data_IF_221345535629
#
_entry.id   IF_221345535629
#
_cell.length_a   1.000
_cell.length_b   1.000
_cell.length_c   1.000
_cell.angle_alpha   90.00
_cell.angle_beta   90.00
_cell.angle_gamma   90.00
#
_symmetry.space_group_name_H-M   'P 1'
#
loop_
_entity.id
_entity.type
_entity.pdbx_description
1 polymer ?
#
# COMPACT_ATOMS: atom_id res chain seq x y z
N UNK A 1 -7.24 -13.06 -12.75
CA UNK A 1 -6.20 -13.42 -12.04
C UNK A 1 -4.54 -12.97 -12.66
N UNK A 2 -3.48 -13.04 -11.60
CA UNK A 2 -2.15 -13.24 -12.00
C UNK A 2 -1.23 -13.94 -10.98
N UNK A 3 -0.61 -14.28 -11.64
CA UNK A 3 0.80 -14.99 -10.61
C UNK A 3 1.50 -14.12 -9.53
N UNK A 4 0.97 -13.84 -8.66
CA UNK A 4 1.61 -13.00 -7.16
C UNK A 4 3.26 -12.99 -7.15
N UNK A 5 3.70 -14.07 -7.56
CA UNK A 5 5.15 -14.19 -7.02
C UNK A 5 5.93 -13.53 -8.19
N UNK A 6 5.65 -13.79 -9.52
CA UNK A 6 6.01 -12.97 -10.97
C UNK A 6 5.54 -11.80 -10.59
N UNK A 7 4.47 -11.21 -10.39
CA UNK A 7 4.41 -9.80 -10.25
C UNK A 7 5.33 -9.20 -8.76
N UNK A 8 5.16 -9.41 -8.22
CA UNK A 8 6.20 -9.05 -7.08
C UNK A 8 7.72 -9.41 -7.01
N UNK A 9 8.09 -9.95 -8.02
CA UNK A 9 10.07 -9.79 -8.15
C UNK A 9 9.75 -8.98 -9.46
N UNK A 10 9.00 -9.78 -10.74
CA UNK A 10 9.38 -9.60 -11.84
C UNK A 10 8.65 -8.12 -12.51
N UNK A 11 7.64 -7.51 -11.25
CA UNK A 11 6.50 -6.49 -11.61
C UNK A 11 5.93 -6.64 -13.34
N UNK A 12 5.80 -8.43 -13.66
CA UNK A 12 4.96 -8.17 -14.56
C UNK A 12 3.75 -9.52 -14.38
N UNK A 13 2.53 -8.32 -14.72
CA UNK A 13 1.58 -9.29 -14.85
C UNK A 13 0.47 -10.37 -15.41
N UNK A 14 1.80 -11.64 -15.01
CA UNK A 14 1.75 -12.70 -15.85
C UNK A 14 0.08 -13.55 -15.59
N UNK A 15 -0.37 -14.20 -16.40
CA UNK A 15 -2.11 -14.91 -15.91
C UNK A 15 -1.59 -15.91 -15.37
N UNK A 16 -2.30 -16.12 -14.04
CA UNK A 16 -2.49 -17.40 -13.55
C UNK A 16 -2.66 -18.62 -13.77
N UNK A 17 -2.02 -19.59 -13.71
CA UNK A 17 -2.41 -20.91 -14.09
C UNK A 17 -2.19 -22.09 -12.81
N UNK A 18 -2.61 -23.25 -13.20
CA UNK A 18 -2.18 -24.14 -12.02
C UNK A 18 -1.37 -24.35 -11.52
N UNK A 19 -0.06 -24.09 -11.75
CA UNK A 19 1.22 -23.67 -11.61
C UNK A 19 1.55 -22.79 -10.46
N UNK A 20 0.72 -21.78 -10.36
CA UNK A 20 1.02 -20.92 -9.56
C UNK A 20 0.82 -20.85 -8.35
N UNK A 21 1.73 -20.28 -7.54
CA UNK A 21 1.78 -20.81 -6.30
C UNK A 21 0.57 -19.84 -5.03
N UNK A 22 1.01 -18.57 -5.67
CA UNK A 22 -0.38 -17.56 -5.19
C UNK A 22 -0.67 -16.68 -6.42
N UNK A 23 -2.29 -16.23 -6.18
CA UNK A 23 -2.86 -16.35 -7.29
C UNK A 23 -3.26 -14.45 -6.56
N UNK A 24 -3.31 -13.15 -7.47
CA UNK A 24 -3.97 -12.36 -7.58
C UNK A 24 -5.26 -11.65 -7.90
N UNK A 25 -5.91 -11.37 -7.37
CA UNK A 25 -7.04 -10.88 -8.41
C UNK A 25 -7.23 -9.31 -8.45
N UNK A 26 -7.16 -8.67 -9.70
CA UNK A 26 -7.46 -7.26 -10.07
C UNK A 26 -8.37 -6.81 -10.57
N UNK A 27 -9.49 -6.07 -10.35
CA UNK A 27 -10.34 -5.30 -11.08
C UNK A 27 -9.87 -4.86 -12.73
N UNK A 28 -10.37 -5.19 -13.65
CA UNK A 28 -9.84 -4.17 -14.73
C UNK A 28 -10.50 -2.78 -15.14
N UNK A 29 -10.28 -2.13 -15.19
CA UNK A 29 -11.03 -0.55 -15.19
C UNK A 29 -11.11 -0.04 -16.13
N UNK A 30 -11.42 -1.19 -17.47
CA UNK A 30 -11.63 -0.62 -18.83
C UNK A 30 -10.98 0.38 -19.51
N UNK A 31 -11.35 0.74 -20.52
CA UNK A 31 -10.90 1.16 -21.71
C UNK A 31 -10.65 3.05 -21.44
N UNK A 32 -9.39 3.44 -22.03
CA UNK A 32 -9.70 5.07 -22.22
C UNK A 32 -10.76 5.87 -22.97
N UNK A 33 -11.29 6.87 -21.91
CA UNK A 33 -12.21 7.80 -22.44
C UNK A 33 -11.67 8.36 -23.69
N UNK A 34 -12.38 8.86 -24.65
CA UNK A 34 -12.42 9.71 -26.05
C UNK A 34 -11.14 10.59 -25.50
N UNK A 35 -10.10 10.78 -26.44
CA UNK A 35 -9.36 12.45 -26.41
C UNK A 35 -8.65 12.10 -24.95
N UNK A 36 -8.26 10.95 -24.26
CA UNK A 36 -7.29 10.53 -23.27
C UNK A 36 -6.55 9.66 -24.00
N UNK A 37 -5.35 9.79 -23.17
CA UNK A 37 -4.51 9.08 -23.23
C UNK A 37 -3.92 8.24 -22.04
N UNK A 38 -3.29 7.23 -21.95
CA UNK A 38 -2.59 6.83 -20.41
C UNK A 38 -1.35 6.27 -21.39
N UNK A 39 -0.34 6.15 -20.43
CA UNK A 39 1.28 5.81 -20.46
C UNK A 39 1.16 4.81 -19.27
N UNK A 40 1.74 3.73 -19.22
CA UNK A 40 2.56 3.02 -17.89
C UNK A 40 3.77 3.26 -18.29
N UNK A 41 4.66 3.89 -17.09
CA UNK A 41 6.52 4.16 -17.28
C UNK A 41 6.84 3.71 -16.28
N UNK A 42 7.93 3.33 -16.44
CA UNK A 42 9.43 2.62 -15.82
C UNK A 42 9.65 3.45 -15.08
N UNK A 43 11.26 3.62 -13.82
CA UNK A 43 11.48 3.87 -13.05
C UNK A 43 12.63 5.31 -13.91
N UNK A 44 13.46 4.55 -15.25
CA UNK A 44 13.63 5.26 -16.13
C UNK A 44 12.89 6.27 -16.76
N UNK A 45 11.52 6.26 -16.68
CA UNK A 45 10.58 7.47 -17.45
C UNK A 45 10.05 6.87 -18.80
N UNK A 46 11.01 5.52 -19.02
CA UNK A 46 10.70 4.52 -20.45
C UNK A 46 9.10 3.83 -20.45
N UNK A 47 8.69 4.12 -22.09
CA UNK A 47 6.80 3.41 -22.07
C UNK A 47 7.34 1.57 -21.60
N UNK A 48 5.94 1.11 -20.82
CA UNK A 48 6.27 -0.23 -20.57
C UNK A 48 5.23 -0.97 -21.72
N UNK A 49 5.83 -1.69 -21.61
CA UNK A 49 5.40 -3.20 -22.76
C UNK A 49 3.74 -3.41 -21.47
N UNK A 50 2.60 -4.43 -22.33
CA UNK A 50 1.66 -4.58 -21.79
C UNK A 50 2.04 -5.85 -20.93
N UNK A 51 1.06 -5.80 -19.66
CA UNK A 51 1.79 -6.29 -18.27
C UNK A 51 2.79 -6.11 -17.86
N UNK A 52 3.61 -5.15 -18.50
CA UNK A 52 5.11 -4.62 -17.55
C UNK A 52 4.31 -3.84 -16.38
N UNK A 53 4.26 -4.05 -15.26
CA UNK A 53 3.72 -2.94 -13.60
C UNK A 53 4.83 -1.52 -13.70
N UNK A 54 3.71 -0.19 -14.03
CA UNK A 54 4.61 0.87 -13.08
C UNK A 54 3.84 2.00 -13.45
N UNK A 55 4.44 3.16 -13.21
CA UNK A 55 3.67 4.57 -12.89
C UNK A 55 2.65 4.92 -14.09
N UNK A 56 1.36 5.19 -13.33
CA UNK A 56 0.21 5.12 -14.46
C UNK A 56 0.77 6.69 -14.60
N UNK A 57 0.55 7.16 -16.30
CA UNK A 57 0.48 8.80 -16.54
C UNK A 57 -0.80 9.23 -17.21
N UNK A 58 -1.80 9.91 -16.85
CA UNK A 58 -2.72 10.15 -18.11
C UNK A 58 -2.44 11.43 -18.81
N UNK A 59 -3.10 11.79 -20.03
CA UNK A 59 -3.59 13.22 -20.59
C UNK A 59 -4.37 12.78 -21.07
N UNK A 60 -5.50 14.30 -21.14
CA UNK A 60 -6.75 14.77 -21.44
C UNK A 60 -7.23 15.39 -21.37
N UNK A 61 -8.81 16.21 -21.50
CA UNK A 61 -9.12 17.58 -21.31
C UNK A 61 -9.77 17.54 -19.98
N UNK A 62 -10.06 16.52 -19.45
CA UNK A 62 -10.81 16.32 -18.33
C UNK A 62 -9.70 16.35 -17.34
N UNK A 63 -8.16 16.26 -17.23
CA UNK A 63 -7.37 16.70 -16.18
C UNK A 63 -7.72 18.53 -15.36
N UNK A 64 -7.28 18.05 -14.29
CA UNK A 64 -6.80 19.53 -13.75
C UNK A 64 -5.87 20.17 -14.54
N UNK A 65 -6.20 21.31 -13.97
CA UNK A 65 -5.59 22.82 -14.49
C UNK A 65 -4.13 23.02 -13.33
N UNK A 66 -4.17 22.62 -11.85
CA UNK A 66 -3.21 22.19 -11.44
C UNK A 66 -4.02 22.69 -9.69
N UNK A 67 -3.38 22.25 -8.66
CA UNK A 67 -3.50 22.21 -7.41
C UNK A 67 -3.74 23.83 -6.80
N UNK A 68 -4.67 23.97 -6.29
CA UNK A 68 -5.31 25.69 -6.05
C UNK A 68 -4.17 25.89 -4.94
N UNK A 69 -3.67 27.41 -5.37
CA UNK A 69 -2.70 27.90 -5.09
C UNK A 69 -1.35 27.30 -4.63
N UNK A 70 -1.17 26.41 -5.31
CA UNK A 70 -0.19 25.07 -4.98
C UNK A 70 1.07 24.77 -6.57
N UNK A 71 1.44 25.92 -7.06
CA UNK A 71 2.21 25.58 -8.47
C UNK A 71 3.14 24.99 -8.11
N UNK A 72 4.13 24.64 -6.95
CA UNK A 72 4.98 23.83 -7.47
C UNK A 72 4.69 22.17 -6.55
N UNK A 73 3.82 22.27 -6.25
CA UNK A 73 2.93 20.62 -6.32
C UNK A 73 2.53 20.23 -7.41
N UNK A 74 1.67 21.39 -8.35
CA UNK A 74 1.18 21.01 -9.78
C UNK A 74 2.12 20.34 -10.70
N UNK A 75 3.42 21.45 -11.07
CA UNK A 75 4.82 21.16 -11.70
C UNK A 75 5.32 19.85 -11.09
N UNK A 76 5.18 19.36 -9.84
CA UNK A 76 5.47 18.18 -9.54
C UNK A 76 5.08 16.25 -10.07
N UNK A 77 3.99 17.03 -10.55
CA UNK A 77 2.81 15.93 -11.05
C UNK A 77 2.37 15.47 -12.49
N UNK A 78 2.36 17.76 -12.86
CA UNK A 78 1.58 17.57 -14.12
C UNK A 78 2.90 18.10 -14.98
N UNK A 79 3.24 17.56 -16.08
CA UNK A 79 4.58 18.08 -17.11
C UNK A 79 3.97 19.35 -17.76
N UNK A 80 4.88 19.33 -18.78
CA UNK A 80 4.42 20.60 -19.63
C UNK A 80 3.72 20.31 -20.87
N UNK A 81 4.07 18.83 -20.85
CA UNK A 81 3.31 18.20 -22.27
C UNK A 81 1.69 17.71 -22.27
N UNK A 82 0.89 18.38 -20.40
CA UNK A 82 0.25 17.80 -20.21
C UNK A 82 -0.25 16.52 -19.66
N UNK A 83 0.59 15.47 -19.37
CA UNK A 83 0.80 14.54 -18.53
C UNK A 83 1.34 14.66 -16.88
N UNK A 84 -0.74 14.29 -16.45
CA UNK A 84 -0.54 13.84 -15.13
C UNK A 84 0.11 12.83 -14.67
N UNK A 85 1.30 12.79 -13.31
CA UNK A 85 1.54 11.28 -12.91
C UNK A 85 0.61 11.29 -12.03
N UNK A 86 -0.33 10.20 -12.09
CA UNK A 86 -1.05 10.09 -11.26
C UNK A 86 -1.26 9.10 -9.76
N UNK A 87 0.11 8.86 -9.85
CA UNK A 87 1.14 8.28 -8.31
C UNK A 87 0.26 6.88 -8.08
N UNK A 88 -0.42 6.48 -9.44
CA UNK A 88 -0.79 5.03 -9.31
C UNK A 88 0.48 4.11 -9.80
N UNK A 89 0.38 3.04 -9.49
CA UNK A 89 1.25 1.77 -10.07
C UNK A 89 -0.48 0.72 -10.80
N UNK A 90 0.12 0.41 -12.34
CA UNK A 90 -1.02 -0.54 -12.91
C UNK A 90 0.09 -1.09 -14.04
N UNK A 91 -0.93 -1.38 -15.14
CA UNK A 91 -0.43 -2.53 -16.01
C UNK A 91 -1.25 -1.92 -17.47
N UNK A 92 -1.24 -2.02 -18.56
CA UNK A 92 -2.35 -2.45 -19.73
C UNK A 92 -2.50 -3.42 -20.05
N UNK A 93 -3.29 -4.15 -20.24
CA UNK A 93 -4.19 -5.21 -21.25
C UNK A 93 -4.71 -5.08 -22.08
N UNK A 94 -4.54 -5.57 -23.08
CA UNK A 94 -5.67 -5.72 -24.41
C UNK A 94 -6.00 -3.82 -24.01
N UNK A 95 -5.62 -2.73 -24.51
CA UNK A 95 -6.01 -1.44 -24.19
C UNK A 95 -6.75 -1.39 -22.87
N UNK A 96 -6.98 -1.85 -22.24
CA UNK A 96 -7.33 -1.83 -20.63
C UNK A 96 -6.51 -1.47 -19.20
N UNK A 97 -6.67 -0.57 -18.97
CA UNK A 97 -5.97 -0.29 -17.40
C UNK A 97 -6.31 -0.98 -16.36
N UNK A 98 -5.22 -1.37 -15.58
CA UNK A 98 -5.62 -2.41 -14.18
C UNK A 98 -4.51 -1.70 -13.32
N UNK A 99 -5.07 -1.18 -11.95
CA UNK A 99 -4.62 -0.07 -11.50
C UNK A 99 -4.06 -1.30 -10.34
N UNK A 100 -2.42 -1.32 -9.68
CA UNK A 100 -2.23 -2.20 -9.05
C UNK A 100 -1.70 -2.23 -7.25
N UNK A 101 -1.88 -0.38 -7.39
CA UNK A 101 -1.86 0.54 -6.02
C UNK A 101 -0.84 1.68 -6.14
N UNK A 102 -0.82 1.69 -4.83
CA UNK A 102 -0.15 3.26 -4.92
C UNK A 102 1.67 3.33 -4.93
N UNK A 103 2.12 3.80 -5.46
CA UNK A 103 3.44 4.15 -5.96
C UNK A 103 4.36 4.52 -4.44
N UNK A 104 3.54 5.26 -3.74
CA UNK A 104 4.18 5.63 -2.07
C UNK A 104 3.57 4.83 -0.72
N UNK A 105 2.87 4.23 -1.53
CA UNK A 105 1.89 3.00 -0.30
C UNK A 105 3.19 1.38 -0.41
N UNK A 106 3.70 1.44 -1.65
CA UNK A 106 4.16 0.55 -1.90
C UNK A 106 5.78 0.01 -1.09
N UNK A 107 5.67 -1.26 -0.45
CA UNK A 107 6.60 -1.59 0.59
C UNK A 107 7.35 -2.85 -0.39
N UNK A 108 8.73 -2.40 -0.07
CA UNK A 108 10.04 -3.28 -0.75
C UNK A 108 10.56 -4.14 0.08
N UNK A 109 10.79 -4.95 0.07
CA UNK A 109 11.53 -6.42 1.08
C UNK A 109 11.93 -7.16 0.70
N UNK A 110 13.12 -7.14 0.50
CA UNK A 110 14.14 -8.11 0.14
C UNK A 110 14.01 -8.28 -1.42
N UNK A 111 13.75 -7.13 -1.85
CA UNK A 111 13.55 -6.55 -3.64
C UNK A 111 12.34 -6.86 -3.85
N UNK A 112 11.53 -7.43 -3.00
CA UNK A 112 9.89 -7.87 -3.77
C UNK A 112 9.26 -6.72 -3.04
N UNK A 113 8.41 -6.53 -4.20
CA UNK A 113 7.08 -5.09 -4.18
C UNK A 113 6.30 -5.65 -3.50
N UNK A 114 5.59 -5.61 -2.37
CA UNK A 114 4.81 -5.54 -1.36
C UNK A 114 3.69 -4.39 -1.18
N UNK A 115 2.72 -4.72 -1.85
CA UNK A 115 1.04 -4.08 -1.83
C UNK A 115 0.30 -4.06 -0.13
N UNK A 116 0.73 -3.09 0.95
CA UNK A 116 0.45 -2.77 2.17
C UNK A 116 -1.29 -3.52 1.98
N UNK A 117 -2.23 -3.03 1.33
CA UNK A 117 -3.33 -3.44 1.42
C UNK A 117 -3.80 -4.84 1.06
N UNK A 118 -3.05 -5.52 0.69
CA UNK A 118 -3.05 -6.99 0.49
C UNK A 118 -3.22 -7.35 2.04
N UNK A 119 -1.93 -7.57 2.76
CA UNK A 119 -1.34 -7.63 3.45
C UNK A 119 -2.49 -7.64 4.93
N UNK A 120 -2.86 -6.16 4.49
CA UNK A 120 -3.71 -5.50 5.49
C UNK A 120 -5.33 -6.47 5.39
N UNK A 121 -5.61 -6.93 4.40
CA UNK A 121 -6.75 -7.91 3.82
C UNK A 121 -6.90 -8.96 4.33
N UNK A 122 -5.70 -9.75 3.73
CA UNK A 122 -5.27 -11.04 4.40
C UNK A 122 -5.37 -11.44 5.90
N UNK A 123 -4.65 -9.96 6.87
CA UNK A 123 -4.66 -11.05 8.22
C UNK A 123 -6.01 -10.10 8.83
N UNK A 124 -6.63 -9.29 8.36
CA UNK A 124 -8.39 -9.20 8.56
C UNK A 124 -9.05 -10.20 8.12
N UNK A 125 -8.89 -10.96 7.20
CA UNK A 125 -9.95 -12.13 6.62
C UNK A 125 -9.69 -13.52 7.43
N UNK A 126 -8.00 -13.51 7.62
CA UNK A 126 -7.57 -14.56 8.67
C UNK A 126 -8.01 -14.46 10.02
N UNK A 127 -7.66 -13.57 10.69
CA UNK A 127 -7.53 -12.90 12.08
C UNK A 127 -9.12 -12.45 12.79
N UNK A 128 -9.55 -13.87 12.97
CA UNK A 128 -11.27 -13.60 13.68
C UNK A 128 -11.61 -12.56 14.35
N UNK A 129 -10.34 -11.79 15.38
CA UNK A 129 -10.84 -10.60 16.41
C UNK A 129 -10.33 -9.65 15.35
N UNK A 130 -9.97 -9.47 14.59
CA UNK A 130 -10.44 -8.08 13.11
C UNK A 130 -11.32 -7.95 12.73
N UNK A 131 -11.72 -6.63 12.37
CA UNK A 131 -12.27 -6.36 11.40
C UNK A 131 -11.87 -5.66 10.11
N UNK A 132 -12.08 -5.06 9.18
CA UNK A 132 -12.33 -4.58 8.27
C UNK A 132 -11.53 -2.72 9.17
N UNK A 133 -10.61 -2.39 8.21
CA UNK A 133 -10.00 -1.59 8.74
C UNK A 133 -8.95 -0.78 10.18
N UNK A 134 -9.27 -2.60 10.99
CA UNK A 134 -8.19 -2.67 11.76
C UNK A 134 -7.01 -2.60 11.66
N UNK A 135 -6.36 -2.72 10.75
CA UNK A 135 -5.13 -2.75 10.26
C UNK A 135 -4.40 -2.21 9.64
N UNK A 136 -3.41 -1.57 9.85
CA UNK A 136 -2.49 -0.59 8.81
C UNK A 136 -1.10 -1.13 8.36
N UNK A 137 -0.81 -0.98 7.31
CA UNK A 137 0.99 -1.50 6.75
C UNK A 137 1.37 -0.47 6.21
N UNK A 138 2.67 -0.43 6.69
CA UNK A 138 3.37 0.17 5.91
C UNK A 138 5.52 0.04 6.43
N UNK A 139 5.95 0.74 5.76
CA UNK A 139 7.24 0.29 6.11
C UNK A 139 8.13 1.90 6.54
N UNK A 140 9.24 1.48 7.77
CA UNK A 140 10.00 2.18 7.99
C UNK A 140 11.29 2.69 7.65
N UNK A 141 12.01 3.35 7.01
CA UNK A 141 13.53 3.31 6.66
C UNK A 141 14.23 3.45 8.14
N UNK A 142 14.95 2.69 8.22
CA UNK A 142 16.01 3.11 9.14
C UNK A 142 17.26 3.06 9.01
N UNK A 143 17.92 3.62 7.38
CA UNK A 143 18.88 3.65 7.04
C UNK A 143 19.46 2.53 5.52
N UNK A 144 20.25 1.18 6.64
CA UNK A 144 20.19 -0.02 6.23
C UNK A 144 19.01 -0.91 6.05
N UNK A 145 18.21 -0.84 7.10
CA UNK A 145 17.09 -1.67 6.73
C UNK A 145 16.04 -1.18 6.44
N UNK A 146 14.85 -1.32 6.11
CA UNK A 146 13.37 -1.55 6.01
C UNK A 146 12.36 -2.22 6.83
N UNK A 147 12.28 -1.45 7.65
CA UNK A 147 11.16 -2.45 8.77
C UNK A 147 9.66 -2.15 8.43
N UNK A 148 9.47 -3.72 8.50
CA UNK A 148 7.24 -3.34 8.45
C UNK A 148 6.56 -3.17 9.41
N UNK A 149 6.00 -2.01 9.70
CA UNK A 149 5.65 -1.95 10.83
C UNK A 149 3.67 -2.19 9.94
N UNK A 150 3.35 -2.74 11.12
CA UNK A 150 1.91 -3.31 11.44
C UNK A 150 1.00 -2.63 12.70
N UNK A 151 0.78 -1.65 12.23
CA UNK A 151 -0.69 -1.09 13.20
C UNK A 151 -1.51 -2.11 13.53
N UNK A 152 -2.32 -2.45 14.33
CA UNK A 152 -3.75 -2.88 14.81
C UNK A 152 -4.27 -2.58 15.86
N UNK A 153 -5.51 -2.29 15.53
CA UNK A 153 -6.75 -1.99 16.61
C UNK A 153 -6.60 -3.07 17.33
N UNK A 154 -6.46 -2.73 18.44
CA UNK A 154 -7.31 -3.85 19.38
C UNK A 154 -7.96 -3.37 20.68
N UNK A 155 -9.23 -4.42 20.74
CA UNK A 155 -10.43 -3.95 21.52
C UNK A 155 -10.42 -4.83 22.55
N UNK A 156 -9.13 -5.59 22.55
CA UNK A 156 -9.29 -6.64 24.08
C UNK A 156 -8.21 -5.85 25.11
N UNK A 157 -8.97 -5.91 26.31
CA UNK A 157 -8.19 -5.48 27.76
C UNK A 157 -7.54 -6.05 28.61
N UNK A 158 -7.41 -7.81 28.26
CA UNK A 158 -6.59 -8.73 28.94
C UNK A 158 -4.99 -8.27 27.95
N UNK A 159 -4.47 -8.61 29.08
CA UNK A 159 -2.38 -8.85 28.47
C UNK A 159 -2.53 -9.83 27.72
N UNK A 160 -2.96 -11.04 28.21
CA UNK A 160 -2.88 -12.07 27.71
C UNK A 160 -3.68 -12.37 26.32
N UNK A 161 -4.64 -11.60 26.11
CA UNK A 161 -5.34 -11.55 24.43
C UNK A 161 -4.47 -10.76 23.67
N UNK A 162 -4.25 -9.79 24.47
CA UNK A 162 -3.25 -8.56 23.86
C UNK A 162 -1.90 -9.53 23.17
N UNK A 163 -1.26 -10.06 23.95
CA UNK A 163 0.05 -10.95 24.24
C UNK A 163 -0.20 -12.23 22.43
N UNK A 164 -1.52 -13.01 22.54
CA UNK A 164 -2.09 -13.96 21.81
C UNK A 164 -1.99 -13.27 20.32
N UNK A 165 -2.73 -11.90 20.54
CA UNK A 165 -2.86 -11.33 18.92
C UNK A 165 -1.71 -10.97 18.24
N UNK A 166 -0.75 -10.49 19.22
CA UNK A 166 0.58 -10.49 18.30
C UNK A 166 1.29 -11.44 18.12
N UNK A 167 1.53 -12.26 18.77
CA UNK A 167 2.11 -13.83 17.80
C UNK A 167 1.17 -14.47 16.98
N UNK A 168 0.03 -14.11 17.03
CA UNK A 168 -0.97 -14.82 15.67
C UNK A 168 -0.43 -13.80 14.58
N UNK A 169 -0.30 -12.51 14.54
CA UNK A 169 -0.11 -11.71 13.41
C UNK A 169 1.26 -12.16 13.02
N UNK A 170 2.27 -11.79 14.23
CA UNK A 170 3.63 -12.05 13.59
C UNK A 170 3.76 -13.40 13.20
N UNK A 171 3.44 -14.63 13.22
CA UNK A 171 2.91 -15.84 12.79
C UNK A 171 2.34 -15.98 11.38
N UNK A 172 1.60 -14.83 10.84
CA UNK A 172 0.96 -14.73 10.18
C UNK A 172 1.80 -14.61 8.97
N UNK A 173 2.12 -13.60 9.29
CA UNK A 173 2.95 -12.60 8.15
C UNK A 173 4.63 -13.08 8.03
N UNK A 174 5.39 -14.09 9.01
CA UNK A 174 6.28 -14.96 9.08
C UNK A 174 5.85 -15.74 7.97
N UNK A 175 5.29 -16.61 7.91
CA UNK A 175 4.58 -17.88 7.60
C UNK A 175 3.81 -17.90 6.29
N UNK A 176 3.18 -16.88 6.18
CA UNK A 176 2.31 -17.04 4.67
C UNK A 176 3.12 -15.79 3.78
N UNK A 177 3.25 -14.93 4.69
CA UNK A 177 4.33 -13.85 3.72
C UNK A 177 5.32 -13.62 3.71
N UNK A 178 6.17 -14.40 4.12
CA UNK A 178 7.28 -14.52 4.68
C UNK A 178 8.39 -13.01 4.83
N UNK A 179 7.24 -12.14 5.67
CA UNK A 179 7.77 -11.48 6.70
C UNK A 179 7.61 -10.78 7.27
N UNK A 180 9.45 -10.46 8.05
CA UNK A 180 9.39 -9.96 9.25
C UNK A 180 8.87 -8.84 9.70
N UNK A 181 8.02 -8.40 10.42
CA UNK A 181 7.33 -7.50 10.82
C UNK A 181 6.82 -7.33 12.40
N UNK A 182 7.10 -6.11 12.56
CA UNK A 182 6.74 -5.38 14.17
C UNK A 182 5.26 -4.98 14.16
N UNK A 183 4.82 -5.88 14.98
CA UNK A 183 3.25 -5.25 15.27
C UNK A 183 3.30 -4.40 16.49
N UNK A 184 2.72 -3.60 16.23
CA UNK A 184 2.12 -2.52 17.72
C UNK A 184 0.44 -2.53 17.92
N UNK A 185 -0.03 -2.60 19.14
CA UNK A 185 -1.44 -2.84 19.34
C UNK A 185 -1.44 -0.90 19.46
N UNK A 186 -2.84 -0.56 18.98
CA UNK A 186 -3.14 0.41 19.01
C UNK A 186 -4.29 0.67 19.75
N UNK A 187 -5.36 1.97 20.63
CA UNK A 187 -6.43 1.80 20.59
C UNK A 187 -7.41 1.72 19.27
N UNK A 188 -8.69 1.07 19.80
CA UNK A 188 -10.05 1.21 18.60
C UNK A 188 -10.00 2.60 17.90
N UNK A 189 -10.22 3.11 16.64
CA UNK A 189 -10.42 4.26 16.25
C UNK A 189 -9.24 5.80 16.59
N UNK A 190 -8.05 4.82 16.13
CA UNK A 190 -6.63 5.34 16.24
C UNK A 190 -6.58 5.64 15.28
N UNK A 191 -6.58 4.58 13.96
CA UNK A 191 -6.18 4.75 12.63
C UNK A 191 -6.65 5.63 12.00
N UNK A 192 -5.58 6.48 11.52
CA UNK A 192 -5.95 7.95 10.43
C UNK A 192 -6.87 7.35 9.13
N UNK A 193 -8.12 8.08 9.19
CA UNK A 193 -8.64 8.44 7.75
C UNK A 193 -8.93 9.36 7.08
N UNK A 194 -8.89 9.30 5.52
CA UNK A 194 -9.34 10.20 4.79
C UNK A 194 -10.94 10.85 4.92
N UNK A 195 -11.00 11.62 4.01
CA UNK A 195 -12.54 12.41 4.19
C UNK A 195 -13.33 11.54 3.78
N UNK A 196 -13.04 10.58 2.71
CA UNK A 196 -13.84 9.65 2.34
C UNK A 196 -14.25 8.34 3.02
N UNK A 197 -13.37 8.15 4.30
CA UNK A 197 -13.36 7.20 5.03
C UNK A 197 -11.90 6.03 5.21
N UNK A 198 -11.49 6.00 4.03
CA UNK A 198 -10.71 5.03 3.42
C UNK A 198 -9.62 5.15 4.61
N UNK A 199 -8.51 4.39 5.09
CA UNK A 199 -7.12 4.42 5.62
C UNK A 199 -6.18 5.00 4.92
N UNK A 200 -5.62 5.98 6.00
CA UNK A 200 -4.47 7.07 5.51
C UNK A 200 -3.26 6.49 5.74
N UNK A 201 -2.23 5.54 4.94
CA UNK A 201 -1.48 4.67 5.18
C UNK A 201 -0.08 5.77 5.64
N UNK A 202 -0.05 6.84 4.63
CA UNK A 202 0.77 7.93 4.90
C UNK A 202 0.80 8.59 6.12
N UNK A 203 -0.01 9.26 6.77
CA UNK A 203 -1.07 9.77 8.03
C UNK A 203 -0.30 8.87 9.25
N UNK A 204 -0.50 7.26 9.21
CA UNK A 204 -0.39 6.65 10.12
C UNK A 204 1.01 6.55 10.61
N UNK A 205 1.81 6.20 9.71
CA UNK A 205 3.17 6.46 9.37
C UNK A 205 3.48 7.65 10.31
N UNK A 206 3.26 8.65 9.54
CA UNK A 206 3.94 9.87 10.51
C UNK A 206 3.77 10.12 11.53
N UNK A 207 2.13 9.71 12.07
CA UNK A 207 1.98 9.84 13.90
C UNK A 207 2.73 8.51 14.42
N UNK A 208 3.15 7.29 13.66
CA UNK A 208 4.31 6.33 14.04
C UNK A 208 5.26 7.21 14.69
N UNK A 209 6.22 7.69 13.84
CA UNK A 209 7.53 8.18 13.90
C UNK A 209 7.46 9.57 14.92
N UNK A 210 6.52 9.75 14.76
CA UNK A 210 6.21 11.24 15.67
C UNK A 210 5.93 10.47 17.67
N UNK A 211 5.74 9.16 17.26
CA UNK A 211 5.08 8.52 18.96
C UNK A 211 4.13 8.39 19.57
N UNK A 212 3.19 8.88 18.49
CA UNK A 212 1.72 8.75 19.05
C UNK A 212 1.57 7.22 19.34
N UNK A 213 1.97 6.54 18.94
CA UNK A 213 1.49 4.65 19.36
C UNK A 213 2.52 4.06 19.70
N UNK A 214 3.56 5.06 20.71
CA UNK A 214 4.20 4.71 21.84
C UNK A 214 3.63 4.70 23.40
N UNK A 215 3.78 3.74 24.30
CA UNK A 215 3.18 3.84 25.37
C UNK A 215 3.72 4.86 26.21
N UNK A 216 3.01 5.91 25.95
CA UNK A 216 3.06 6.90 27.33
C UNK A 216 4.37 6.01 28.61
N UNK A 217 4.68 6.79 28.37
CA UNK A 217 5.94 6.25 30.28
C UNK A 217 4.96 6.91 30.81
N UNK A 218 4.76 6.01 32.09
CA UNK A 218 4.21 6.46 33.12
C UNK A 218 5.01 7.52 34.01
N UNK A 219 4.91 8.90 33.90
CA UNK A 219 5.67 9.34 35.04
C UNK A 219 5.32 8.89 35.98
N UNK A 220 6.38 9.03 36.79
CA UNK A 220 6.92 7.92 38.19
C UNK A 220 6.68 9.41 39.03
N UNK A 221 5.62 9.59 39.68
CA UNK A 221 5.25 10.46 40.25
C UNK A 221 6.68 10.47 41.54
N UNK A 222 7.91 11.36 41.27
CA UNK A 222 8.54 11.54 42.45
C UNK A 222 8.49 12.03 43.61
N UNK A 223 8.07 11.16 44.99
CA UNK A 223 8.16 11.13 45.99
C UNK A 223 8.70 11.84 46.78
#
# INVERSE_FOLDING_TARGET
AVDQLVLEQEHRAVPANENSARTRHFVVCGQMLPEHEVEVRGEDGGLLAEREVGRIYVRGPSLMLGYFGAPEETARVLSAEGWLDTGDLGYLTGGQIVITGRAKDLVIVNGRNVWPQDLEWAAEAEIASLRSGDVAVFSVDHGEDEEVIVLVQCRATEDAARQALVEDLTRFFRGRQGLETRVVLVPPHSLPQTSSGKLSRSRARAMYLDGAFQPRATATAAE
#
